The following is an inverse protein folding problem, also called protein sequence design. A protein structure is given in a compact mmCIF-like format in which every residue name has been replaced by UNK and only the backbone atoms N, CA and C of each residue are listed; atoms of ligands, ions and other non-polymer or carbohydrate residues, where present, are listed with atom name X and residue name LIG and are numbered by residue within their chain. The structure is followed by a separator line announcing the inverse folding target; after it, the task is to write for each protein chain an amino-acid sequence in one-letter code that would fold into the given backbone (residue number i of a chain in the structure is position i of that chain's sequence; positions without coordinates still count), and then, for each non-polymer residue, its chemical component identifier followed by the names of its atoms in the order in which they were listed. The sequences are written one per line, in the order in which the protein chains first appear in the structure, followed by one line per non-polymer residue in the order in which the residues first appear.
data_IF_962740623938
#
_entry.id   IF_962740623938
#
_cell.length_a   1.000
_cell.length_b   1.000
_cell.length_c   1.000
_cell.angle_alpha   90.00
_cell.angle_beta   90.00
_cell.angle_gamma   90.00
#
_symmetry.space_group_name_H-M   'P 1'
#
loop_
_entity.id
_entity.type
_entity.pdbx_description
1 polymer ?
#
# COMPACT_ATOMS: atom_id res chain seq x y z
N UNK A 1 -22.54 -3.62 8.28
CA UNK A 1 -22.68 -2.78 7.53
C UNK A 1 -22.15 -3.21 5.57
N UNK A 2 -22.03 -2.73 5.17
CA UNK A 2 -21.49 -2.82 3.43
C UNK A 2 -20.06 -2.48 4.41
N UNK A 3 -19.37 -2.77 4.18
CA UNK A 3 -17.57 -2.21 3.89
C UNK A 3 -17.68 -1.57 2.67
N UNK A 4 -18.10 -0.23 3.06
CA UNK A 4 -18.43 0.71 1.44
C UNK A 4 -16.54 0.92 0.94
N UNK A 5 -16.12 0.18 0.44
CA UNK A 5 -14.59 0.31 -0.35
C UNK A 5 -14.51 1.74 -0.67
N UNK A 6 -15.31 2.27 -1.20
CA UNK A 6 -15.48 3.60 -1.75
C UNK A 6 -14.94 5.06 -0.36
N UNK A 7 -15.36 4.48 0.66
CA UNK A 7 -15.12 5.22 2.01
C UNK A 7 -13.86 5.45 1.90
N UNK A 8 -13.38 3.97 2.36
CA UNK A 8 -11.98 3.36 2.68
C UNK A 8 -11.12 4.30 1.72
N UNK A 9 -10.97 3.79 0.64
CA UNK A 9 -10.25 4.40 -0.73
C UNK A 9 -10.74 6.33 -0.30
N UNK A 10 -11.76 6.82 -0.36
CA UNK A 10 -11.62 8.51 -0.19
C UNK A 10 -11.22 8.68 1.08
N UNK A 11 -10.99 8.10 2.26
CA UNK A 11 -10.28 8.35 3.22
C UNK A 11 -8.65 8.50 3.13
N UNK A 12 -8.04 7.13 2.36
CA UNK A 12 -7.05 7.45 1.92
C UNK A 12 -6.36 8.91 0.88
N UNK A 13 -7.24 8.69 0.21
CA UNK A 13 -6.93 9.75 -0.42
C UNK A 13 -6.71 10.81 0.21
N UNK A 14 -8.55 11.61 1.25
CA UNK A 14 -8.37 12.34 1.79
C UNK A 14 -7.02 12.81 2.77
N UNK A 15 -6.47 11.80 3.45
CA UNK A 15 -5.22 11.57 4.15
C UNK A 15 -4.31 12.58 3.55
N UNK A 16 -3.66 11.46 2.21
CA UNK A 16 -2.82 12.01 1.18
C UNK A 16 -2.72 13.45 0.79
N UNK A 17 -4.04 13.92 0.43
CA UNK A 17 -4.07 15.41 -0.08
C UNK A 17 -4.14 16.34 1.23
N UNK A 18 -4.75 16.18 2.81
CA UNK A 18 -4.57 17.13 3.44
C UNK A 18 -2.88 17.04 4.02
N UNK A 19 -1.43 15.85 4.01
CA UNK A 19 -1.11 15.98 4.11
C UNK A 19 -0.14 17.13 3.05
N UNK A 20 -0.59 17.05 1.72
CA UNK A 20 0.29 17.96 1.17
C UNK A 20 -0.24 18.92 0.93
N UNK A 21 -1.68 19.63 1.71
CA UNK A 21 -1.61 21.14 1.91
C UNK A 21 -0.94 21.50 3.04
N UNK A 22 -0.93 20.44 3.72
CA UNK A 22 -0.33 20.73 5.59
C UNK A 22 1.44 21.20 4.77
N UNK A 23 1.99 20.58 4.35
CA UNK A 23 3.16 20.70 3.67
C UNK A 23 3.61 22.29 3.03
N UNK A 24 2.24 22.64 2.26
CA UNK A 24 2.59 24.29 2.01
C UNK A 24 2.18 25.12 2.91
N UNK A 25 1.10 24.60 3.56
CA UNK A 25 0.82 25.72 4.82
C UNK A 25 2.03 25.15 6.20
N UNK A 26 2.78 25.00 6.25
CA UNK A 26 3.83 24.81 6.90
C UNK A 26 5.00 25.96 6.32
N UNK A 27 5.78 25.85 5.39
CA UNK A 27 6.32 26.98 4.75
C UNK A 27 5.53 28.22 5.06
N UNK A 28 4.73 28.71 5.30
CA UNK A 28 4.20 29.72 5.31
C UNK A 28 4.97 30.73 6.80
N UNK A 29 4.62 29.30 8.26
CA UNK A 29 4.93 29.84 9.35
C UNK A 29 6.15 29.96 9.16
N UNK A 30 7.02 29.28 8.81
CA UNK A 30 8.47 29.08 8.46
C UNK A 30 8.83 30.53 7.74
N UNK A 31 8.75 30.63 6.53
CA UNK A 31 9.07 31.47 6.17
C UNK A 31 8.67 32.80 6.28
N UNK A 32 7.64 32.91 7.12
CA UNK A 32 7.08 34.48 7.84
C UNK A 32 7.88 34.68 9.10
N UNK A 33 8.64 33.99 9.60
CA UNK A 33 9.30 33.57 10.73
C UNK A 33 11.24 33.71 10.70
N UNK A 34 12.12 34.31 10.08
CA UNK A 34 13.25 34.21 10.09
C UNK A 34 13.91 34.12 11.29
N UNK A 35 14.08 32.76 11.99
CA UNK A 35 14.89 33.12 13.97
C UNK A 35 14.66 31.37 13.81
N UNK A 36 14.92 30.21 13.26
CA UNK A 36 15.37 29.03 13.25
C UNK A 36 15.61 28.38 12.42
N UNK A 37 16.42 28.41 11.53
CA UNK A 37 17.20 27.66 10.66
C UNK A 37 17.62 26.32 11.42
N UNK A 38 16.46 25.28 11.65
CA UNK A 38 17.38 23.82 11.82
C UNK A 38 18.32 23.33 10.22
N UNK A 39 19.42 23.06 10.70
CA UNK A 39 20.46 22.29 9.73
C UNK A 39 19.64 20.87 9.73
N UNK A 40 19.04 20.56 8.56
CA UNK A 40 18.18 18.75 8.42
C UNK A 40 19.73 18.01 8.27
N UNK A 41 20.24 17.13 8.68
CA UNK A 41 21.05 15.81 8.08
C UNK A 41 20.47 16.24 6.68
N UNK A 42 21.43 16.11 5.46
CA UNK A 42 21.05 15.44 4.49
C UNK A 42 20.65 14.54 4.12
N UNK A 43 19.17 13.78 3.95
CA UNK A 43 18.48 12.38 3.70
C UNK A 43 18.57 12.82 2.24
N UNK A 44 18.97 11.26 1.66
CA UNK A 44 19.33 11.51 0.13
C UNK A 44 17.85 11.61 -0.73
N UNK A 45 17.58 12.56 -1.48
CA UNK A 45 16.97 13.38 -1.99
C UNK A 45 16.70 12.49 -3.61
N UNK A 46 17.31 11.12 -3.91
CA UNK A 46 17.05 10.58 -4.76
C UNK A 46 16.75 9.13 -4.84
N UNK A 47 15.74 9.03 -3.63
CA UNK A 47 14.50 8.08 -3.98
C UNK A 47 13.92 7.34 -5.40
N UNK A 48 13.21 8.57 -6.01
CA UNK A 48 12.48 7.95 -6.82
C UNK A 48 13.45 7.88 -8.26
N UNK A 49 14.60 8.30 -8.52
CA UNK A 49 15.39 7.90 -9.75
C UNK A 49 16.16 6.73 -9.89
N UNK A 50 16.47 5.80 -8.94
CA UNK A 50 16.82 4.71 -9.04
C UNK A 50 16.50 3.75 -9.59
N UNK A 51 16.92 2.44 -10.61
CA UNK A 51 16.78 1.61 -10.90
C UNK A 51 15.72 0.42 -10.52
N UNK A 52 14.96 -0.13 -10.78
CA UNK A 52 13.63 -1.31 -9.72
C UNK A 52 14.64 -2.36 -9.78
N UNK A 53 15.48 -2.13 -8.53
CA UNK A 53 16.04 -3.20 -8.12
C UNK A 53 15.47 -4.36 -7.09
N UNK A 54 15.26 -5.43 -7.25
CA UNK A 54 15.02 -6.41 -5.78
C UNK A 54 15.70 -5.65 -4.03
N UNK A 55 15.16 -5.69 -3.27
CA UNK A 55 15.17 -5.56 -1.99
C UNK A 55 15.31 -6.75 -1.30
N UNK A 56 14.25 -7.94 -2.18
CA UNK A 56 14.77 -9.06 -1.04
C UNK A 56 15.23 -10.05 -1.96
N UNK A 57 15.88 -10.95 -0.83
CA UNK A 57 16.91 -11.73 -0.95
C UNK A 57 16.39 -12.69 -2.53
N UNK A 58 17.84 -13.06 -3.67
CA UNK A 58 17.32 -13.84 -4.74
C UNK A 58 16.97 -15.35 -4.76
N UNK A 59 16.15 -15.76 -5.52
CA UNK A 59 15.30 -17.34 -5.98
C UNK A 59 16.84 -18.57 -5.73
N UNK A 60 16.43 -19.35 -5.31
CA UNK A 60 17.12 -20.58 -4.96
C UNK A 60 16.32 -21.66 -5.30
N UNK A 61 16.61 -22.59 -6.67
CA UNK A 61 16.28 -23.69 -6.88
C UNK A 61 16.20 -24.34 -5.98
N UNK A 62 14.96 -25.74 -5.57
CA UNK A 62 15.50 -26.45 -4.49
C UNK A 62 13.82 -26.68 -3.91
N UNK A 63 14.00 -27.89 -3.27
CA UNK A 63 12.49 -28.18 -2.56
C UNK A 63 12.50 -27.91 -1.20
N UNK A 64 11.00 -27.30 -0.54
CA UNK A 64 10.45 -26.31 0.38
C UNK A 64 9.32 -26.78 1.02
N UNK A 65 9.55 -27.56 2.14
CA UNK A 65 8.24 -28.16 2.21
C UNK A 65 7.57 -29.56 1.55
N UNK A 66 8.43 -29.89 0.82
CA UNK A 66 7.94 -30.97 -0.24
C UNK A 66 7.52 -30.45 -1.32
N UNK A 67 7.41 -29.38 -1.94
CA UNK A 67 6.81 -28.90 -2.77
C UNK A 67 8.43 -28.23 -3.43
N UNK A 68 8.37 -28.44 -4.61
CA UNK A 68 9.85 -28.21 -5.90
C UNK A 68 9.94 -27.32 -6.76
N UNK A 69 10.57 -26.18 -6.41
CA UNK A 69 10.74 -25.04 -7.32
C UNK A 69 11.86 -24.83 -8.15
N UNK A 70 11.88 -24.94 -9.48
CA UNK A 70 12.96 -24.40 -10.62
C UNK A 70 13.22 -23.26 -10.69
N UNK A 71 12.21 -22.49 -10.67
CA UNK A 71 12.04 -20.86 -11.47
C UNK A 71 11.00 -20.39 -10.34
N UNK A 72 11.07 -18.84 -10.59
CA UNK A 72 10.53 -17.57 -10.06
C UNK A 72 9.22 -17.89 -10.06
N UNK A 73 8.95 -18.51 -11.69
CA UNK A 73 7.49 -18.85 -12.47
C UNK A 73 6.77 -19.81 -11.46
N UNK A 74 7.73 -20.97 -10.91
CA UNK A 74 7.16 -21.94 -10.16
C UNK A 74 6.71 -21.03 -8.63
N UNK A 75 7.38 -20.59 -8.11
CA UNK A 75 6.95 -19.83 -7.19
C UNK A 75 5.62 -19.25 -6.92
N UNK A 76 5.71 -18.38 -8.14
CA UNK A 76 4.55 -17.59 -8.68
C UNK A 76 2.96 -17.96 -8.62
N UNK A 77 3.05 -19.39 -10.06
CA UNK A 77 2.26 -20.31 -9.52
C UNK A 77 1.67 -20.61 -8.48
N UNK A 78 2.89 -21.32 -7.55
CA UNK A 78 2.55 -21.87 -6.47
C UNK A 78 1.53 -20.83 -5.62
N UNK A 79 1.66 -20.07 -5.32
CA UNK A 79 1.46 -18.75 -4.84
C UNK A 79 -0.02 -18.21 -5.26
N UNK A 80 -0.04 -18.60 -6.65
CA UNK A 80 -1.62 -17.80 -6.94
C UNK A 80 -2.50 -18.88 -6.46
N UNK A 81 -1.86 -20.77 -6.94
CA UNK A 81 -3.20 -21.65 -6.27
C UNK A 81 -3.17 -21.42 -4.98
N UNK A 82 -1.94 -21.08 -3.58
CA UNK A 82 -2.38 -21.41 -2.57
C UNK A 82 -3.59 -19.65 -2.11
N UNK A 83 -3.14 -18.54 -2.92
CA UNK A 83 -4.18 -17.55 -2.65
C UNK A 83 -5.86 -17.76 -3.14
N UNK A 84 -5.89 -18.17 -4.27
CA UNK A 84 -6.93 -18.86 -5.33
C UNK A 84 -7.56 -19.64 -4.13
N UNK A 85 -6.77 -20.59 -3.14
CA UNK A 85 -7.56 -22.12 -2.58
C UNK A 85 -7.85 -20.43 -1.15
N UNK A 86 -7.68 -20.16 -0.23
CA UNK A 86 -7.19 -19.81 0.58
C UNK A 86 -8.42 -18.61 0.27
N UNK A 87 -8.40 -17.49 -0.72
CA UNK A 87 -9.70 -16.94 -0.78
C UNK A 87 -11.15 -17.66 -1.40
N UNK A 88 -10.71 -18.96 -1.89
CA UNK A 88 -11.88 -19.65 -1.61
C UNK A 88 -12.57 -19.84 -0.27
N UNK A 89 -12.01 -19.81 0.68
CA UNK A 89 -12.30 -19.92 2.06
C UNK A 89 -13.51 -19.19 2.83
N UNK A 90 -14.52 -19.23 3.30
CA UNK A 90 -15.33 -18.44 4.22
C UNK A 90 -15.97 -18.90 5.59
N UNK A 91 -15.98 -17.61 6.03
CA UNK A 91 -16.24 -17.78 7.64
C UNK A 91 -17.24 -17.64 7.70
N UNK A 92 -18.31 -17.48 9.00
CA UNK A 92 -19.46 -17.52 9.82
C UNK A 92 -19.38 -16.09 10.94
N UNK A 93 -19.65 -15.01 10.91
CA UNK A 93 -19.09 -13.83 11.76
C UNK A 93 -20.65 -13.58 12.01
N UNK A 94 -20.03 -12.85 13.36
CA UNK A 94 -21.65 -11.80 13.79
C UNK A 94 -21.59 -10.03 13.26
N UNK A 95 -21.59 -9.73 12.68
CA UNK A 95 -21.29 -7.82 12.27
C UNK A 95 -22.41 -7.63 13.11
N UNK A 96 -22.08 -6.74 13.75
CA UNK A 96 -23.10 -5.72 14.81
C UNK A 96 -23.95 -6.12 14.90
N UNK A 97 -24.42 -7.67 15.22
CA UNK A 97 -25.38 -8.20 15.91
C UNK A 97 -26.29 -9.14 14.63
N UNK A 98 -25.71 -9.17 13.09
CA UNK A 98 -26.45 -9.38 11.90
C UNK A 98 -24.76 -11.05 11.60
N UNK A 99 -25.80 -12.31 11.07
CA UNK A 99 -24.53 -12.99 10.88
C UNK A 99 -24.20 -12.70 9.37
N UNK A 100 -23.20 -13.26 8.82
CA UNK A 100 -22.83 -12.66 7.83
C UNK A 100 -21.39 -13.73 7.28
N UNK A 101 -20.81 -13.53 6.25
CA UNK A 101 -19.87 -14.97 5.87
C UNK A 101 -19.31 -14.11 4.62
N UNK A 102 -17.69 -13.82 5.12
CA UNK A 102 -16.68 -12.76 4.99
C UNK A 102 -15.69 -13.96 4.53
N UNK A 103 -14.50 -13.54 3.94
CA UNK A 103 -12.99 -14.70 3.78
C UNK A 103 -12.76 -14.38 5.63
N UNK A 104 -12.38 -16.04 5.03
CA UNK A 104 -11.74 -16.55 5.93
C UNK A 104 -10.50 -16.24 7.07
N UNK A 105 -10.05 -15.72 6.01
CA UNK A 105 -8.76 -14.86 6.27
C UNK A 105 -8.90 -13.39 5.86
N UNK A 106 -9.11 -12.81 7.56
CA UNK A 106 -9.22 -11.27 7.64
C UNK A 106 -7.84 -10.87 7.86
N UNK A 107 -7.43 -9.99 7.54
CA UNK A 107 -6.71 -9.02 8.00
C UNK A 107 -6.72 -7.14 8.14
N UNK A 108 -5.99 -6.65 8.18
CA UNK A 108 -6.05 -5.32 9.05
C UNK A 108 -5.06 -4.38 7.94
N UNK A 109 -5.71 -3.11 7.43
CA UNK A 109 -4.48 -2.09 6.79
C UNK A 109 -4.14 -1.58 7.76
N UNK A 110 -2.72 -0.94 7.19
CA UNK A 110 -2.11 0.27 8.20
C UNK A 110 -1.48 1.33 6.78
N UNK A 111 -1.72 3.18 7.51
CA UNK A 111 -1.22 3.41 6.28
C UNK A 111 -0.59 4.78 7.40
N UNK A 112 1.24 4.87 6.83
CA UNK A 112 1.91 5.79 7.12
C UNK A 112 2.50 6.66 6.06
N UNK A 113 3.10 8.37 6.58
CA UNK A 113 3.61 8.80 5.80
C UNK A 113 4.62 9.16 6.10
N UNK A 114 5.80 9.33 5.62
CA UNK A 114 7.14 9.41 6.21
C UNK A 114 8.01 10.28 5.04
N UNK A 115 9.50 10.09 5.86
CA UNK A 115 10.03 11.14 4.43
C UNK A 115 10.12 12.27 3.91
N UNK A 116 9.31 12.91 4.46
CA UNK A 116 8.79 14.25 4.01
C UNK A 116 9.60 15.34 3.73
N UNK A 117 9.55 16.07 2.34
CA UNK A 117 10.63 16.74 2.35
C UNK A 117 10.32 18.06 1.59
N UNK A 118 10.80 19.07 1.78
CA UNK A 118 10.64 20.52 1.11
C UNK A 118 11.70 21.18 0.46
N UNK A 119 11.32 21.07 -1.02
CA UNK A 119 12.83 21.63 -1.89
C UNK A 119 14.21 20.72 -1.49
N UNK A 120 13.64 19.81 -1.11
CA UNK A 120 14.89 18.52 -1.09
C UNK A 120 15.55 18.62 0.44
N UNK A 121 15.05 19.31 1.69
CA UNK A 121 15.22 19.05 2.64
C UNK A 121 13.97 18.81 3.85
N UNK A 122 14.31 18.02 4.48
CA UNK A 122 12.92 17.40 5.60
C UNK A 122 13.16 18.65 6.64
N UNK A 123 12.19 18.20 7.71
CA UNK A 123 11.83 19.29 8.50
C UNK A 123 10.94 18.35 10.26
N UNK A 124 11.69 18.89 10.61
CA UNK A 124 11.28 18.06 12.00
C UNK A 124 9.81 18.20 12.51
N UNK A 125 9.50 19.59 12.19
CA UNK A 125 7.85 20.12 12.47
C UNK A 125 7.58 19.31 11.79
N UNK A 126 7.37 19.13 10.50
CA UNK A 126 6.33 18.39 9.41
C UNK A 126 6.31 16.84 9.88
N UNK A 127 7.42 16.11 10.18
CA UNK A 127 7.81 15.09 10.13
C UNK A 127 7.42 14.76 11.83
N UNK A 128 6.75 15.31 12.69
CA UNK A 128 6.21 14.67 13.89
C UNK A 128 4.71 15.35 13.41
N UNK A 129 4.03 16.53 13.29
CA UNK A 129 2.68 16.71 12.92
C UNK A 129 2.09 15.93 11.97
N UNK A 130 2.70 15.47 10.68
CA UNK A 130 1.93 15.15 9.63
C UNK A 130 1.76 13.23 10.07
N UNK A 131 2.34 12.89 10.76
CA UNK A 131 2.22 11.43 11.01
C UNK A 131 0.42 11.31 12.01
N UNK A 132 0.84 12.35 12.85
CA UNK A 132 -0.11 12.44 14.30
C UNK A 132 -1.58 12.82 13.15
N UNK A 133 -1.75 13.79 12.18
CA UNK A 133 -2.34 14.67 11.36
C UNK A 133 -3.23 13.02 10.33
N UNK A 134 -2.31 12.04 9.96
CA UNK A 134 -2.55 10.91 8.92
C UNK A 134 -3.41 9.76 9.74
N UNK A 135 -3.04 9.36 10.96
CA UNK A 135 -3.52 8.55 12.17
C UNK A 135 -4.80 8.78 12.55
N UNK A 136 -5.36 10.65 12.80
CA UNK A 136 -6.90 11.19 12.46
C UNK A 136 -7.06 10.96 12.13
N UNK A 137 -7.26 10.73 10.53
CA UNK A 137 -7.75 10.85 9.76
C UNK A 137 -7.73 9.44 8.62
N UNK A 138 -6.80 8.54 9.08
CA UNK A 138 -7.01 7.02 8.51
C UNK A 138 -6.99 6.23 9.87
N UNK A 139 -8.15 5.80 10.08
CA UNK A 139 -8.48 4.39 10.64
C UNK A 139 -8.46 3.33 9.78
N UNK A 140 -7.22 2.20 9.74
CA UNK A 140 -7.04 1.15 9.09
C UNK A 140 -8.72 0.38 8.98
N UNK A 141 -9.22 -0.24 7.61
CA UNK A 141 -10.50 -1.00 7.36
C UNK A 141 -9.84 -2.53 7.56
N UNK A 142 -11.07 -3.79 7.92
CA UNK A 142 -10.94 -5.24 7.62
C UNK A 142 -10.75 -5.09 5.96
N UNK A 143 -9.61 -5.50 5.68
CA UNK A 143 -9.14 -6.27 4.31
C UNK A 143 -9.47 -7.96 4.40
N UNK A 144 -9.43 -8.33 3.01
CA UNK A 144 -8.95 -9.67 2.59
C UNK A 144 -8.11 -9.94 1.58
N UNK A 145 -7.21 -10.91 1.29
CA UNK A 145 -5.78 -10.88 0.71
C UNK A 145 -6.13 -9.89 -0.52
N UNK A 146 -4.66 -8.77 -0.50
CA UNK A 146 -4.63 -8.30 -1.54
C UNK A 146 -4.27 -9.23 -3.02
N UNK A 147 -4.98 -8.46 -4.23
CA UNK A 147 -5.72 -7.34 -4.04
C UNK A 147 -7.50 -7.31 -3.38
N UNK A 148 -7.93 -6.36 -3.09
CA UNK A 148 -9.27 -7.04 -2.36
C UNK A 148 -9.97 -5.62 -2.09
N UNK A 149 -11.34 -5.20 -2.57
CA UNK A 149 -11.89 -4.46 -2.80
C UNK A 149 -13.01 -4.56 -2.31
N UNK A 150 -13.74 -6.20 -1.57
CA UNK A 150 -14.25 -6.41 -0.18
C UNK A 150 -14.09 -7.50 0.63
N UNK A 151 -14.36 -7.18 1.48
CA UNK A 151 -14.08 -8.35 2.50
C UNK A 151 -14.88 -9.59 2.31
N UNK A 152 -16.12 -9.61 1.46
CA UNK A 152 -17.12 -10.67 1.53
C UNK A 152 -16.72 -10.87 0.02
N UNK A 153 -16.47 -12.05 -0.44
CA UNK A 153 -16.38 -12.83 -2.18
C UNK A 153 -17.42 -12.22 -2.99
N UNK A 154 -18.35 -11.88 -2.49
CA UNK A 154 -19.92 -11.69 -3.67
C UNK A 154 -19.76 -10.12 -4.09
N UNK A 155 -18.69 -9.73 -3.77
CA UNK A 155 -18.86 -8.19 -4.40
C UNK A 155 -16.96 -7.74 -4.39
N UNK A 156 -15.99 -8.78 -4.45
CA UNK A 156 -15.13 -8.17 -4.31
C UNK A 156 -14.32 -8.04 -5.57
N UNK A 157 -14.24 -6.68 -5.41
CA UNK A 157 -14.52 -5.92 -7.32
C UNK A 157 -12.85 -4.83 -7.09
N UNK A 158 -11.80 -4.69 -7.72
CA UNK A 158 -11.01 -3.08 -7.74
C UNK A 158 -10.90 -2.18 -8.45
N UNK A 159 -10.71 -0.85 -8.65
CA UNK A 159 -10.86 -0.64 -10.36
C UNK A 159 -12.27 -0.15 -10.90
N UNK A 160 -12.14 -0.47 -11.78
CA UNK A 160 -13.65 -0.29 -12.75
C UNK A 160 -13.89 -1.51 -12.79
N UNK A 161 -14.20 -2.07 -11.92
CA UNK A 161 -14.84 -3.38 -11.50
C UNK A 161 -14.43 -4.81 -11.70
N UNK A 162 -12.98 -4.53 -12.06
CA UNK A 162 -12.20 -5.73 -11.45
C UNK A 162 -12.61 -6.79 -10.74
N UNK A 163 -12.54 -7.95 -11.20
CA UNK A 163 -12.85 -8.82 -10.10
C UNK A 163 -11.82 -9.74 -9.44
N UNK A 164 -11.57 -9.56 -8.21
CA UNK A 164 -10.30 -10.09 -7.17
C UNK A 164 -10.85 -11.15 -6.50
N UNK A 165 -11.53 -11.56 -6.63
CA UNK A 165 -12.05 -13.19 -6.08
C UNK A 165 -10.96 -13.98 -6.52
N UNK A 166 -9.64 -13.79 -7.11
CA UNK A 166 -8.87 -14.64 -7.74
C UNK A 166 -7.24 -14.06 -7.78
N UNK A 167 -6.17 -14.71 -7.42
CA UNK A 167 -5.18 -13.58 -8.11
C UNK A 167 -5.30 -13.40 -9.96
N UNK A 168 -4.90 -11.88 -9.77
CA UNK A 168 -4.41 -11.43 -11.46
C UNK A 168 -3.25 -11.39 -11.33
N UNK A 169 -1.58 -11.69 -10.23
CA UNK A 169 -0.21 -12.06 -10.44
C UNK A 169 -0.22 -12.63 -11.73
N UNK A 170 0.85 -12.34 -12.04
CA UNK A 170 2.06 -13.60 -13.27
C UNK A 170 3.16 -13.20 -12.96
N UNK A 171 3.95 -13.81 -13.53
CA UNK A 171 5.44 -14.06 -13.31
C UNK A 171 6.05 -12.88 -13.76
N UNK A 172 5.31 -12.27 -14.96
CA UNK A 172 5.92 -11.23 -15.85
C UNK A 172 5.78 -9.62 -14.68
N UNK A 173 4.38 -9.61 -13.68
CA UNK A 173 4.82 -8.63 -13.11
C UNK A 173 5.51 -9.18 -11.87
N UNK A 174 6.11 -9.57 -11.78
CA UNK A 174 7.61 -10.29 -10.53
C UNK A 174 8.74 -9.53 -10.93
N UNK A 175 8.93 -8.74 -9.71
CA UNK A 175 10.75 -8.34 -10.15
C UNK A 175 11.84 -9.94 -9.51
N UNK A 176 11.50 -10.38 -8.94
CA UNK A 176 11.64 -11.07 -7.23
C UNK A 176 10.81 -11.78 -6.47
N UNK A 177 11.18 -13.12 -6.77
CA UNK A 177 10.65 -13.83 -5.29
C UNK A 177 11.40 -14.32 -4.72
N UNK A 178 11.21 -15.23 -3.39
CA UNK A 178 11.90 -16.50 -2.78
C UNK A 178 11.06 -16.88 -2.28
N UNK A 179 12.07 -18.20 -1.52
CA UNK A 179 10.64 -19.28 -0.63
C UNK A 179 12.02 -19.65 0.19
N UNK A 180 10.77 -19.60 1.53
CA UNK A 180 11.92 -20.55 2.74
C UNK A 180 10.94 -21.23 3.31
N UNK A 181 11.45 -22.53 3.09
CA UNK A 181 11.19 -23.81 4.34
C UNK A 181 11.12 -23.32 6.02
N UNK A 182 10.09 -23.37 6.88
CA UNK A 182 10.31 -23.05 8.10
C UNK A 182 10.70 -24.31 8.89
N UNK A 183 10.79 -25.44 8.13
CA UNK A 183 10.41 -26.96 8.86
C UNK A 183 9.36 -27.33 9.76
N UNK A 184 8.32 -26.92 9.96
CA UNK A 184 7.35 -27.11 10.69
C UNK A 184 5.85 -27.81 9.82
N UNK A 185 6.19 -28.18 7.92
CA UNK A 185 4.75 -28.58 7.40
C UNK A 185 4.63 -26.71 6.88
N UNK A 186 5.26 -25.24 6.99
CA UNK A 186 4.73 -24.34 6.07
C UNK A 186 5.79 -23.58 5.80
N UNK A 187 5.74 -23.20 4.96
CA UNK A 187 6.62 -22.01 3.97
C UNK A 187 6.20 -20.93 3.97
N UNK A 188 7.21 -19.95 3.83
CA UNK A 188 7.41 -18.43 3.61
C UNK A 188 7.27 -18.29 2.26
N UNK A 189 6.80 -17.46 1.07
CA UNK A 189 6.85 -16.89 -0.36
C UNK A 189 7.01 -15.47 -0.13
N UNK A 190 7.75 -15.04 -0.59
CA UNK A 190 8.02 -13.47 -0.42
C UNK A 190 7.88 -12.84 -1.80
N UNK A 191 7.37 -11.83 -2.01
CA UNK A 191 6.89 -11.57 -3.66
C UNK A 191 7.46 -10.03 -3.44
N UNK A 192 8.24 -9.68 -4.73
CA UNK A 192 8.45 -7.81 -5.14
C UNK A 192 8.11 -7.94 -6.43
N UNK A 193 6.69 -7.02 -7.01
CA UNK A 193 6.53 -6.95 -7.99
C UNK A 193 7.24 -5.70 -8.42
N UNK A 194 7.47 -5.48 -9.91
CA UNK A 194 7.87 -4.54 -10.72
C UNK A 194 7.40 -3.30 -10.31
N UNK A 195 7.87 -2.20 -10.65
CA UNK A 195 8.00 -0.95 -10.06
C UNK A 195 7.08 -0.15 -11.61
N UNK A 196 5.60 0.75 -10.90
CA UNK A 196 4.79 1.43 -11.82
C UNK A 196 4.49 2.61 -11.09
N UNK A 197 4.54 3.29 -12.14
CA UNK A 197 4.28 4.89 -11.75
C UNK A 197 2.68 5.29 -12.44
N UNK A 198 1.96 5.58 -11.34
CA UNK A 198 0.55 5.88 -11.28
C UNK A 198 -0.31 4.57 -11.58
N UNK A 199 0.59 3.94 -10.39
CA UNK A 199 -0.48 2.67 -10.33
C UNK A 199 -1.59 2.06 -10.18
N UNK A 200 -2.41 1.37 -10.46
CA UNK A 200 -4.14 1.06 -10.47
C UNK A 200 -4.31 -0.16 -9.98
N UNK A 201 -5.53 -0.12 -9.35
CA UNK A 201 -5.84 -1.33 -8.45
C UNK A 201 -6.20 -2.40 -9.97
N UNK A 202 -5.27 -3.52 -9.78
CA UNK A 202 -5.63 -4.68 -10.71
C UNK A 202 -5.37 -4.68 -11.87
N UNK A 203 -4.48 -3.60 -11.94
CA UNK A 203 -4.70 -3.00 -13.33
C UNK A 203 -2.85 -3.21 -14.01
N UNK A 204 -1.49 -3.68 -13.33
CA UNK A 204 -0.83 -3.62 -13.23
C UNK A 204 0.16 -4.26 -12.62
N UNK A 205 1.54 -4.72 -12.56
CA UNK A 205 2.52 -5.47 -11.64
C UNK A 205 1.82 -4.93 -9.89
N UNK A 206 1.92 -4.18 -9.68
CA UNK A 206 1.82 -3.33 -8.33
C UNK A 206 0.32 -3.44 -7.81
N UNK A 207 -0.85 -2.88 -9.00
CA UNK A 207 -2.38 -3.37 -8.61
C UNK A 207 -2.55 -4.95 -8.93
N UNK A 208 -1.98 -5.75 -9.02
CA UNK A 208 -2.11 -7.81 -8.92
C UNK A 208 -1.52 -8.07 -7.71
N UNK A 209 -0.89 -7.46 -7.18
CA UNK A 209 0.26 -7.70 -5.58
C UNK A 209 -0.45 -7.09 -4.49
N UNK A 210 -0.89 -6.14 -4.82
CA UNK A 210 -1.26 -4.66 -3.60
C UNK A 210 -2.40 -4.05 -4.03
N UNK A 211 -3.05 -3.88 -2.77
CA UNK A 211 -4.40 -2.40 -2.73
C UNK A 211 -3.80 -0.63 -2.97
N UNK A 212 -3.22 -1.16 -4.30
CA UNK A 212 -2.87 0.06 -4.63
C UNK A 212 -3.72 1.59 -4.16
N UNK A 213 -3.19 2.74 -4.23
CA UNK A 213 -3.62 4.10 -3.48
C UNK A 213 -4.60 4.51 -5.22
N UNK A 214 -4.25 3.90 -6.26
CA UNK A 214 -4.53 4.29 -7.44
C UNK A 214 -4.01 5.87 -8.13
N UNK A 215 -4.49 6.22 -9.16
CA UNK A 215 -4.44 7.64 -9.62
C UNK A 215 -4.82 8.49 -9.03
N UNK A 216 -3.52 8.92 -8.23
CA UNK A 216 -4.84 9.99 -7.51
C UNK A 216 -4.47 11.81 -7.94
N UNK A 217 -3.76 11.50 -8.80
CA UNK A 217 -3.85 13.20 -9.97
C UNK A 217 -5.05 13.80 -9.93
N UNK A 218 -6.13 13.38 -10.75
CA UNK A 218 -6.87 14.22 -10.34
C UNK A 218 -7.64 14.77 -9.21
N UNK A 219 -7.49 14.12 -7.94
CA UNK A 219 -8.00 14.46 -6.51
C UNK A 219 -6.57 15.64 -6.31
N UNK A 220 -5.94 15.74 -6.76
CA UNK A 220 -4.68 16.71 -6.63
C UNK A 220 -5.39 18.03 -8.05
N UNK A 221 -5.25 17.51 -8.86
CA UNK A 221 -5.93 18.59 -9.62
C UNK A 221 -7.02 19.09 -8.66
N UNK A 222 -7.77 18.54 -8.34
CA UNK A 222 -9.37 19.01 -7.48
C UNK A 222 -8.98 20.22 -6.70
N UNK A 223 -7.66 20.32 -6.09
CA UNK A 223 -7.23 21.20 -5.05
C UNK A 223 -7.26 23.13 -5.78
N UNK A 224 -8.58 23.70 -5.46
CA UNK A 224 -8.54 24.97 -5.96
C UNK A 224 -7.25 25.82 -5.86
N UNK A 225 -7.00 26.15 -4.65
CA UNK A 225 -5.54 26.57 -4.22
C UNK A 225 -4.64 26.39 -5.03
N UNK A 226 -4.24 25.14 -5.55
CA UNK A 226 -3.01 24.63 -6.07
C UNK A 226 -2.89 24.41 -7.51
N UNK A 227 -2.01 25.11 -8.01
CA UNK A 227 -1.78 25.66 -9.28
C UNK A 227 -0.21 25.33 -9.70
N UNK A 228 0.53 25.54 -11.28
CA UNK A 228 1.93 25.28 -11.06
C UNK A 228 2.58 26.88 -11.75
N UNK A 229 3.83 27.12 -11.80
CA UNK A 229 4.67 28.03 -12.25
C UNK A 229 4.83 27.71 -13.69
N UNK A 230 4.70 26.44 -14.12
CA UNK A 230 5.49 26.20 -15.90
C UNK A 230 4.61 24.55 -15.53
N UNK A 231 4.14 24.32 -16.69
CA UNK A 231 3.54 22.79 -16.77
C UNK A 231 2.18 22.40 -16.40
N UNK A 232 1.85 21.35 -16.62
CA UNK A 232 0.41 21.01 -16.20
C UNK A 232 0.40 19.96 -14.62
N UNK A 233 -0.56 19.78 -14.28
CA UNK A 233 0.09 18.43 -13.50
C UNK A 233 0.90 17.53 -13.93
N UNK A 234 0.63 16.80 -14.86
CA UNK A 234 1.01 15.56 -15.25
C UNK A 234 2.72 15.97 -15.63
N UNK A 235 2.75 17.35 -15.90
CA UNK A 235 4.35 17.53 -15.80
C UNK A 235 4.87 17.73 -14.72
N UNK A 236 4.39 17.98 -13.51
CA UNK A 236 4.70 18.61 -12.41
C UNK A 236 4.44 17.76 -10.83
N UNK A 237 3.54 16.46 -11.21
CA UNK A 237 3.05 15.16 -10.48
C UNK A 237 3.69 13.66 -10.79
N UNK A 238 4.02 13.12 -9.76
CA UNK A 238 4.50 11.92 -10.35
C UNK A 238 4.17 10.78 -8.88
N UNK A 239 3.61 9.44 -9.08
CA UNK A 239 3.63 8.65 -8.20
C UNK A 239 4.36 7.49 -8.31
N UNK A 240 5.21 7.14 -7.69
CA UNK A 240 6.01 5.78 -8.00
C UNK A 240 5.94 4.87 -7.11
N UNK A 241 4.79 3.56 -7.70
CA UNK A 241 5.04 2.82 -6.31
C UNK A 241 6.40 1.52 -6.69
N UNK A 242 7.18 1.34 -5.74
CA UNK A 242 8.72 0.56 -5.72
C UNK A 242 8.82 -0.28 -4.76
N UNK A 243 9.69 -1.07 -4.75
CA UNK A 243 10.39 -1.55 -3.95
C UNK A 243 9.30 -2.06 -2.23
N UNK A 244 8.22 -2.12 -2.56
CA UNK A 244 7.70 -3.08 -1.50
C UNK A 244 7.45 -4.23 -1.90
N UNK A 245 7.32 -5.28 -0.97
CA UNK A 245 7.20 -6.75 -0.97
C UNK A 245 5.75 -7.28 -0.39
N UNK A 246 5.63 -8.49 -0.24
CA UNK A 246 4.59 -9.08 0.48
C UNK A 246 5.19 -10.62 0.99
N UNK A 247 4.95 -10.95 2.01
CA UNK A 247 5.49 -12.29 2.45
C UNK A 247 4.34 -13.24 2.86
N UNK A 248 3.82 -14.29 2.19
CA UNK A 248 2.57 -15.41 2.77
C UNK A 248 3.17 -16.32 3.88
N UNK A 249 3.20 -17.39 4.57
CA UNK A 249 2.69 -18.18 5.30
C UNK A 249 2.35 -19.08 4.42
N UNK A 250 2.46 -20.36 3.57
CA UNK A 250 2.01 -21.41 3.33
C UNK A 250 1.79 -22.84 4.24
N UNK A 251 0.88 -23.23 4.41
CA UNK A 251 0.63 -24.31 4.69
C UNK A 251 0.67 -25.80 3.63
N UNK A 252 1.35 -26.10 3.63
CA UNK A 252 1.92 -27.55 2.12
C UNK A 252 0.94 -28.38 2.21
N UNK A 253 0.50 -28.85 3.47
CA UNK A 253 -0.25 -29.91 3.58
C UNK A 253 -1.81 -29.31 3.08
N UNK A 254 -2.49 -28.41 2.95
CA UNK A 254 -3.66 -27.55 2.63
C UNK A 254 -3.64 -26.69 1.44
N UNK A 255 -2.36 -26.13 1.33
CA UNK A 255 -2.31 -24.97 0.35
C UNK A 255 -2.91 -23.60 0.90
N UNK A 256 -3.38 -23.67 1.90
CA UNK A 256 -3.75 -21.99 2.89
C UNK A 256 -2.61 -21.43 3.46
N UNK A 257 -2.85 -20.09 3.29
CA UNK A 257 -2.09 -19.14 3.58
C UNK A 257 -2.72 -18.63 4.57
N UNK A 258 -1.82 -19.11 5.77
CA UNK A 258 -2.13 -18.69 7.15
C UNK A 258 -2.09 -17.99 7.75
N UNK A 259 -0.86 -16.77 7.28
CA UNK A 259 -0.68 -15.71 7.53
C UNK A 259 0.41 -14.71 6.71
N UNK A 260 0.15 -13.62 6.71
CA UNK A 260 1.02 -12.98 5.42
C UNK A 260 1.07 -11.23 5.79
N UNK A 261 2.22 -10.72 5.41
CA UNK A 261 2.89 -9.33 5.94
C UNK A 261 3.06 -8.87 4.30
N UNK A 262 1.82 -7.24 4.13
CA UNK A 262 2.13 -6.86 2.92
C UNK A 262 2.90 -5.46 2.91
N UNK A 263 3.76 -4.93 2.77
CA UNK A 263 4.26 -3.45 2.84
C UNK A 263 4.31 -2.83 1.03
N UNK A 264 3.26 -2.14 0.94
CA UNK A 264 3.44 -1.02 -0.72
C UNK A 264 4.18 0.07 -0.28
N UNK A 265 5.22 0.55 -1.07
CA UNK A 265 6.01 1.70 -0.62
C UNK A 265 5.64 2.26 -1.78
N UNK A 266 5.02 3.51 -1.49
CA UNK A 266 4.85 5.15 -2.88
C UNK A 266 5.54 6.17 -2.31
N UNK A 267 5.83 6.33 -3.55
CA UNK A 267 6.87 7.72 -3.05
C UNK A 267 5.77 9.21 -4.04
N UNK A 268 5.50 9.92 -3.32
CA UNK A 268 5.01 11.00 -4.04
C UNK A 268 6.13 12.32 -3.96
N UNK A 269 6.34 12.56 -5.66
CA UNK A 269 6.55 13.97 -5.58
C UNK A 269 5.97 15.12 -6.44
N UNK A 270 5.75 15.82 -6.09
CA UNK A 270 5.31 17.64 -6.60
C UNK A 270 5.96 18.21 -7.11
N UNK A 271 6.24 18.69 -7.95
CA UNK A 271 7.45 20.16 -8.29
C UNK A 271 6.65 21.15 -8.63
N UNK A 272 7.17 22.36 -9.11
CA UNK A 272 6.56 23.87 -9.47
C UNK A 272 5.16 24.36 -9.02
N UNK A 273 4.98 23.86 -7.67
CA UNK A 273 3.63 24.32 -7.11
C UNK A 273 3.58 25.64 -6.47
N UNK A 274 2.25 26.12 -6.78
CA UNK A 274 2.11 27.29 -6.15
C UNK A 274 0.83 26.99 -5.45
N UNK A 275 0.76 27.52 -3.83
CA UNK A 275 0.02 27.36 -3.17
C UNK A 275 -0.31 28.60 -2.41
N UNK A 276 -1.54 29.66 -2.37
CA UNK A 276 -1.88 30.69 -1.92
C UNK A 276 -0.83 31.72 -2.21
N UNK A 277 -0.05 32.65 -1.72
CA UNK A 277 1.19 33.12 -1.71
C UNK A 277 2.55 32.38 -1.50
N UNK A 278 2.19 31.09 -2.25
CA UNK A 278 3.85 30.38 -1.84
C UNK A 278 3.43 30.31 -3.74
N UNK A 279 4.87 30.38 -4.50
CA UNK A 279 5.35 30.36 -5.85
C UNK A 279 6.27 29.50 -5.56
N UNK A 280 6.23 28.49 -7.05
CA UNK A 280 7.15 27.74 -7.17
C UNK A 280 7.69 26.94 -6.35
N UNK A 281 6.88 26.08 -5.52
CA UNK A 281 7.69 24.99 -4.58
C UNK A 281 7.98 23.60 -4.87
N UNK A 282 9.08 22.68 -4.72
CA UNK A 282 8.88 21.11 -4.89
C UNK A 282 8.84 20.59 -3.57
N UNK A 283 8.07 19.61 -3.40
CA UNK A 283 7.65 18.93 -2.02
C UNK A 283 7.48 17.33 -2.36
N UNK A 284 8.05 16.37 -1.39
CA UNK A 284 7.90 14.87 -1.86
C UNK A 284 7.53 14.23 -0.49
N UNK A 285 7.11 13.06 -0.88
CA UNK A 285 7.02 12.08 0.49
C UNK A 285 7.15 10.25 0.06
N UNK A 286 7.31 9.60 1.30
CA UNK A 286 7.05 7.97 1.07
C UNK A 286 5.52 7.63 2.14
N UNK A 287 4.97 6.94 1.34
CA UNK A 287 3.38 6.63 2.10
C UNK A 287 4.15 4.89 2.03
N UNK A 288 3.95 4.56 3.31
CA UNK A 288 3.93 2.90 3.32
C UNK A 288 2.80 2.78 4.12
N UNK A 289 2.10 1.52 2.68
CA UNK A 289 0.75 1.23 3.40
C UNK A 289 1.16 -0.37 3.75
N UNK A 290 0.69 -0.83 4.67
CA UNK A 290 0.95 -2.20 5.07
C UNK A 290 -0.95 -3.05 4.98
N UNK A 291 -0.58 -4.20 4.92
CA UNK A 291 -1.84 -5.15 4.88
C UNK A 291 -1.37 -6.58 5.85
N UNK A 292 -1.34 -6.85 7.55
CA UNK A 292 -1.50 -8.01 8.20
C UNK A 292 -2.28 -8.79 8.17
N UNK A 293 -2.29 -9.93 8.54
CA UNK A 293 -3.08 -10.97 8.62
C UNK A 293 -2.68 -12.14 9.15
N UNK A 294 -3.39 -13.02 10.31
CA UNK A 294 -4.54 -12.55 10.53
C UNK A 294 -4.70 -11.30 11.36
N UNK A 295 -6.17 -10.52 10.74
CA UNK A 295 -6.67 -9.51 12.41
C UNK A 295 -6.40 -10.11 13.51
N UNK A 296 -6.52 -9.46 14.75
CA UNK A 296 -6.81 -10.05 15.84
C UNK A 296 -7.84 -9.50 16.20
N UNK A 297 -8.46 -11.04 17.17
CA UNK A 297 -9.65 -10.97 17.59
C UNK A 297 -10.18 -9.16 18.25
N UNK A 298 -9.11 -8.56 18.65
CA UNK A 298 -9.62 -7.04 19.27
C UNK A 298 -9.79 -6.24 18.03
N UNK A 299 -8.57 -6.29 17.37
CA UNK A 299 -9.50 -5.77 15.77
C UNK A 299 -10.56 -5.93 15.11
N UNK A 300 -11.13 -6.97 14.84
CA UNK A 300 -11.89 -7.54 14.80
C UNK A 300 -13.24 -7.23 15.74
N UNK A 301 -12.90 -7.26 16.82
CA UNK A 301 -14.12 -6.51 17.80
C UNK A 301 -14.21 -4.98 17.74
N UNK A 302 -13.62 -4.21 17.60
CA UNK A 302 -13.11 -2.91 16.95
C UNK A 302 -13.72 -2.41 15.81
N UNK A 303 -14.33 -3.33 15.13
CA UNK A 303 -15.01 -3.16 13.89
C UNK A 303 -16.51 -3.64 13.89
N UNK A 304 -16.17 -4.45 15.20
CA UNK A 304 -18.05 -4.36 15.51
C UNK A 304 -18.03 -6.20 15.00
N UNK A 305 -16.83 -6.91 14.65
CA UNK A 305 -17.01 -8.68 13.99
C UNK A 305 -16.45 -9.43 15.15
N UNK A 306 -17.56 -10.63 15.27
CA UNK A 306 -17.12 -11.18 16.13
C UNK A 306 -17.09 -12.84 15.66
N UNK A 307 -16.11 -13.59 15.67
CA UNK A 307 -16.26 -14.98 15.54
C UNK A 307 -18.05 -15.40 15.64
N UNK A 308 -18.36 -16.30 14.70
CA UNK A 308 -20.01 -16.78 14.93
C UNK A 308 -20.22 -17.81 15.85
#
# INVERSE_FOLDING_TARGET
MKANSKLGNFNKFLAVLLVLAIIFLVLVVTVIKPGGAYEAAPVDANASSGEDVATIDEFVAGTYGGIEFNSVEDVVNYYVESYNYTKSLTAQYNDNGTTATYYKLLGMENLQVENIMVEGNSNDLINQLVPTIVGGLFTGGLKGLPPCGNISPTADTVGDGINVTQSLLTADDVLMANVVDNGDGTINITIQPKAVELSMPGSDAQGHFFNTLGDITSTVESIEQLSFSSGSISDNFVVTYKGGSGTVTINTATNEIVSGDYTMNVHVDVTHANVLVLKDKSASLDIVYTNTFPATTEQLTEKGITAA
#
